data_IF_694523134089
#
_entry.id   IF_694523134089
#
_cell.length_a   1.000
_cell.length_b   1.000
_cell.length_c   1.000
_cell.angle_alpha   90.00
_cell.angle_beta   90.00
_cell.angle_gamma   90.00
#
_symmetry.space_group_name_H-M   'P 1'
#
loop_
_entity.id
_entity.type
_entity.pdbx_description
1 polymer ?
#
# COMPACT_ATOMS: atom_id res chain seq x y z
N UNK A 1 13.07 36.53 -22.27
CA UNK A 1 13.02 35.52 -22.77
C UNK A 1 12.45 35.15 -20.88
N UNK A 2 11.22 34.67 -20.66
CA UNK A 2 10.87 34.60 -19.05
C UNK A 2 11.48 32.89 -18.65
N UNK A 3 12.03 33.26 -17.31
CA UNK A 3 12.72 31.77 -17.42
C UNK A 3 11.23 30.93 -16.65
N UNK A 4 10.66 30.25 -16.65
CA UNK A 4 9.58 29.20 -15.87
C UNK A 4 9.92 28.73 -15.03
N UNK A 5 9.65 29.72 -13.73
CA UNK A 5 10.03 29.23 -12.84
C UNK A 5 9.23 27.71 -12.24
N UNK A 6 9.98 26.57 -12.65
CA UNK A 6 8.77 25.24 -12.18
C UNK A 6 8.79 25.49 -10.66
N UNK A 7 7.83 25.36 -10.26
CA UNK A 7 7.61 25.69 -8.51
C UNK A 7 8.62 24.11 -8.46
N UNK A 8 9.60 24.39 -7.63
CA UNK A 8 10.21 23.27 -6.84
C UNK A 8 9.48 23.27 -5.69
N UNK A 9 8.25 21.89 -6.00
CA UNK A 9 7.71 21.90 -4.60
C UNK A 9 8.72 21.05 -4.26
N UNK A 10 9.21 21.60 -3.10
CA UNK A 10 10.73 20.92 -1.87
C UNK A 10 8.72 20.48 -0.81
N UNK A 11 8.31 19.07 -0.74
CA UNK A 11 7.17 18.57 -0.09
C UNK A 11 7.37 18.93 1.08
N UNK A 12 7.46 20.02 2.06
CA UNK A 12 7.48 19.60 3.32
C UNK A 12 5.79 19.51 3.79
N UNK A 13 5.14 18.75 3.03
CA UNK A 13 3.84 18.56 3.25
C UNK A 13 3.48 18.01 4.66
N UNK A 14 2.13 18.18 5.40
CA UNK A 14 2.33 18.03 6.96
C UNK A 14 1.83 16.67 7.17
N UNK A 15 1.89 16.32 8.07
CA UNK A 15 0.97 14.41 8.29
C UNK A 15 -0.43 14.82 7.87
N UNK A 16 -0.68 15.00 8.34
CA UNK A 16 -2.48 15.70 8.25
C UNK A 16 -2.70 16.07 6.96
N UNK A 17 -1.91 16.83 6.21
CA UNK A 17 -2.72 17.06 4.80
C UNK A 17 -2.43 15.58 4.25
N UNK A 18 -1.15 14.73 4.18
CA UNK A 18 -1.09 13.32 3.69
C UNK A 18 -2.43 12.53 4.24
N UNK A 19 -2.52 12.75 5.08
CA UNK A 19 -3.75 11.53 5.80
C UNK A 19 -5.17 11.74 5.24
N UNK A 20 -5.16 13.55 4.61
CA UNK A 20 -6.32 13.90 4.46
C UNK A 20 -6.27 13.66 2.65
N UNK A 21 -5.36 14.00 1.81
CA UNK A 21 -5.04 13.10 0.52
C UNK A 21 -5.38 11.62 0.23
N UNK A 22 -4.68 11.44 0.90
CA UNK A 22 -4.94 9.67 0.65
C UNK A 22 -6.63 9.45 1.07
N UNK A 23 -7.31 9.86 2.16
CA UNK A 23 -8.62 9.92 2.56
C UNK A 23 -9.28 10.07 1.39
N UNK A 24 -9.14 10.94 0.60
CA UNK A 24 -9.85 11.65 -0.77
C UNK A 24 -9.57 10.71 -1.68
N UNK A 25 -8.30 9.66 -1.86
CA UNK A 25 -8.04 8.46 -2.75
C UNK A 25 -8.14 7.40 -1.88
N UNK A 26 -9.01 6.87 -1.03
CA UNK A 26 -9.07 5.80 -0.09
C UNK A 26 -9.14 4.78 -0.96
N UNK A 27 -10.14 4.80 -1.95
CA UNK A 27 -10.05 3.27 -2.78
C UNK A 27 -9.81 2.70 -3.83
N UNK A 28 -8.41 4.32 -4.46
CA UNK A 28 -7.16 4.25 -4.96
C UNK A 28 -5.99 3.41 -4.04
N UNK A 29 -6.05 3.53 -2.90
CA UNK A 29 -4.98 3.46 -1.82
C UNK A 29 -5.35 1.87 -1.65
N UNK A 30 -6.49 1.09 -1.42
CA UNK A 30 -6.85 0.01 -1.05
C UNK A 30 -6.84 -1.03 -2.24
N UNK A 31 -7.14 -0.59 -3.15
CA UNK A 31 -6.78 -0.90 -4.46
C UNK A 31 -4.89 -1.42 -4.46
N UNK A 32 -4.23 -0.88 -4.31
CA UNK A 32 -2.34 -0.55 -4.59
C UNK A 32 -2.15 -1.78 -3.33
N UNK A 33 -2.83 -1.36 -1.70
CA UNK A 33 -1.88 -2.13 -0.76
C UNK A 33 -2.80 -3.49 -0.34
N UNK A 34 -4.08 -3.22 -0.79
CA UNK A 34 -5.23 -4.01 -0.37
C UNK A 34 -5.75 -4.76 -1.59
N UNK A 35 -5.41 -5.73 -2.76
CA UNK A 35 -5.79 -5.89 -3.94
C UNK A 35 -6.60 -7.19 -3.65
N UNK A 36 -6.47 -7.78 -3.00
CA UNK A 36 -7.26 -9.14 -2.21
C UNK A 36 -8.49 -8.60 -1.25
N UNK A 37 -8.88 -7.33 -1.40
CA UNK A 37 -10.06 -7.10 -1.24
C UNK A 37 -11.05 -6.27 -1.70
N UNK A 38 -12.15 -6.13 -1.48
CA UNK A 38 -13.15 -5.83 -2.37
C UNK A 38 -14.09 -4.51 -2.13
N UNK A 39 -14.55 -3.59 -3.12
CA UNK A 39 -15.11 -2.26 -2.41
C UNK A 39 -16.58 -3.06 -2.48
N UNK A 40 -17.41 -2.99 -1.29
CA UNK A 40 -18.55 -2.66 -0.86
C UNK A 40 -19.57 -1.61 -0.77
N UNK A 41 -20.12 -1.39 -1.33
CA UNK A 41 -20.58 -0.12 -0.73
C UNK A 41 -19.68 1.26 -0.48
N UNK A 42 -19.77 1.86 0.41
CA UNK A 42 -18.85 2.92 1.07
C UNK A 42 -17.39 2.49 1.61
N UNK A 43 -17.83 1.28 1.67
CA UNK A 43 -16.16 0.14 2.25
C UNK A 43 -15.33 -0.65 1.44
N UNK A 44 -14.18 -0.51 1.62
CA UNK A 44 -13.36 -1.46 1.15
C UNK A 44 -12.99 -2.91 2.26
N UNK A 45 -13.37 -4.18 1.78
CA UNK A 45 -13.47 -5.43 2.73
C UNK A 45 -11.93 -5.99 2.26
N UNK A 46 -11.13 -6.48 3.72
CA UNK A 46 -10.07 -7.30 3.26
C UNK A 46 -9.97 -8.23 5.11
N UNK A 47 -9.11 -9.24 4.44
CA UNK A 47 -8.80 -10.24 5.68
C UNK A 47 -8.16 -9.51 6.82
N UNK A 48 -7.13 -8.86 6.46
CA UNK A 48 -6.51 -8.04 7.33
C UNK A 48 -5.66 -6.70 6.59
N UNK A 49 -4.50 -5.84 7.43
CA UNK A 49 -3.87 -5.00 6.92
C UNK A 49 -2.66 -5.66 5.77
N UNK A 50 -2.57 -6.79 5.71
CA UNK A 50 -1.56 -8.10 5.58
C UNK A 50 -1.87 -8.44 3.97
N UNK A 51 -3.11 -8.16 3.27
CA UNK A 51 -3.95 -8.22 2.40
C UNK A 51 -4.36 -9.67 2.25
N UNK A 52 -4.72 -10.54 3.67
CA UNK A 52 -5.42 -11.77 3.49
C UNK A 52 -7.07 -11.56 2.84
N UNK A 53 -7.02 -12.77 2.15
CA UNK A 53 -8.77 -12.86 1.55
C UNK A 53 -9.82 -12.73 2.81
N UNK A 54 -10.09 -12.45 2.78
CA UNK A 54 -11.27 -12.05 4.04
C UNK A 54 -12.41 -11.10 3.83
N UNK A 55 -13.06 -11.06 5.38
CA UNK A 55 -14.45 -9.72 5.75
C UNK A 55 -13.92 -8.91 7.02
N UNK A 56 -12.58 -9.27 7.42
CA UNK A 56 -12.26 -8.58 8.91
C UNK A 56 -12.21 -7.53 9.33
N UNK A 57 -11.43 -6.95 8.37
CA UNK A 57 -11.03 -5.51 7.88
C UNK A 57 -11.50 -4.90 6.81
N UNK A 58 -12.44 -3.56 7.30
CA UNK A 58 -13.27 -2.94 6.67
C UNK A 58 -12.08 -1.03 6.62
N UNK A 59 -12.12 -0.57 5.46
CA UNK A 59 -11.74 0.90 5.34
C UNK A 59 -12.50 2.07 4.95
N UNK A 60 -13.19 2.74 5.37
CA UNK A 60 -14.03 3.44 4.53
C UNK A 60 -14.51 4.55 3.82
N UNK A 61 -14.18 4.40 2.58
CA UNK A 61 -13.78 5.09 1.12
C UNK A 61 -14.77 6.21 1.19
N UNK A 62 -15.67 6.39 1.48
CA UNK A 62 -16.52 8.13 1.89
C UNK A 62 -17.09 8.02 2.92
N UNK A 63 -16.74 9.06 2.97
CA UNK A 63 -16.85 10.13 4.62
C UNK A 63 -16.62 12.04 4.30
N UNK A 64 -16.51 12.80 4.97
CA UNK A 64 -16.14 14.02 5.13
C UNK A 64 -14.87 13.88 5.55
N UNK A 65 -13.87 15.12 4.93
CA UNK A 65 -12.58 14.84 5.14
C UNK A 65 -12.05 15.08 6.51
N UNK A 66 -13.14 15.30 7.31
CA UNK A 66 -12.35 15.43 8.75
C UNK A 66 -13.91 14.78 9.48
N UNK A 67 -13.32 14.03 11.20
CA UNK A 67 -14.45 14.38 11.60
C UNK A 67 -15.05 12.74 11.90
N UNK A 68 -16.18 12.39 13.01
CA UNK A 68 -16.87 11.06 12.73
C UNK A 68 -17.58 10.41 11.51
N UNK A 69 -17.03 9.72 10.79
CA UNK A 69 -17.39 9.09 9.58
C UNK A 69 -16.09 9.85 8.06
N UNK A 70 -15.10 9.83 8.51
CA UNK A 70 -14.37 10.82 7.62
C UNK A 70 -14.03 9.25 6.66
N UNK A 71 -13.36 9.47 5.29
CA UNK A 71 -12.92 8.22 4.55
C UNK A 71 -11.48 8.24 5.46
N UNK A 72 -11.04 7.31 4.84
CA UNK A 72 -9.23 6.49 5.03
C UNK A 72 -9.72 6.20 6.53
N UNK A 73 -10.13 5.93 7.49
CA UNK A 73 -10.16 5.11 8.39
C UNK A 73 -10.54 3.67 8.21
N UNK A 74 -10.04 2.76 8.89
CA UNK A 74 -9.53 1.27 9.19
C UNK A 74 -10.04 0.85 10.07
N UNK A 75 -10.47 -0.21 10.64
CA UNK A 75 -10.58 -0.88 11.41
C UNK A 75 -10.83 -2.99 11.39
N UNK A 76 -10.03 -3.31 12.47
CA UNK A 76 -10.45 -4.59 11.86
C UNK A 76 -11.21 -5.62 12.97
N UNK A 77 -12.20 -6.27 12.48
CA UNK A 77 -13.24 -6.55 13.66
C UNK A 77 -12.62 -8.18 14.39
N UNK A 78 -11.73 -7.92 13.92
CA UNK A 78 -10.84 -10.13 14.40
C UNK A 78 -10.30 -9.50 15.30
N UNK A 79 -8.89 -8.33 15.62
CA UNK A 79 -8.08 -7.90 15.99
C UNK A 79 -8.79 -7.18 16.89
N UNK A 80 -9.76 -6.02 16.39
CA UNK A 80 -10.23 -4.84 17.09
C UNK A 80 -9.48 -3.58 17.20
N UNK A 81 -7.86 -4.07 16.31
CA UNK A 81 -7.27 -2.63 15.92
C UNK A 81 -7.97 -1.76 14.97
N UNK A 82 -7.06 -0.50 14.70
CA UNK A 82 -7.94 0.52 13.96
C UNK A 82 -7.27 1.84 13.50
N UNK A 83 -7.17 2.22 12.60
CA UNK A 83 -5.92 3.14 12.56
C UNK A 83 -6.68 3.96 11.13
N UNK A 84 -5.61 4.98 10.45
CA UNK A 84 -5.81 5.82 9.18
C UNK A 84 -5.14 5.10 8.07
N UNK A 85 -5.24 5.65 7.17
CA UNK A 85 -4.55 5.49 5.94
C UNK A 85 -2.53 5.40 5.98
N UNK A 86 -2.32 6.33 6.51
CA UNK A 86 -1.03 5.85 6.79
C UNK A 86 -0.35 4.66 7.75
N UNK A 87 -1.15 4.41 8.86
CA UNK A 87 -1.16 3.27 9.49
C UNK A 87 -1.31 2.30 8.61
N UNK A 88 -2.14 2.25 7.93
CA UNK A 88 -2.75 0.69 6.96
C UNK A 88 -1.07 0.76 6.00
N UNK A 89 -0.69 2.17 5.50
CA UNK A 89 0.81 1.82 4.22
C UNK A 89 2.07 1.46 5.44
N UNK A 90 2.14 1.96 7.03
CA UNK A 90 3.13 1.48 7.74
C UNK A 90 3.24 -0.25 7.97
N UNK A 91 1.71 -0.38 8.11
CA UNK A 91 1.57 -2.15 8.34
C UNK A 91 1.74 -3.12 6.92
N UNK A 92 0.92 -2.51 6.07
CA UNK A 92 1.11 -3.63 5.02
C UNK A 92 2.71 -3.52 4.35
N UNK A 93 3.72 -2.33 4.35
CA UNK A 93 4.63 -2.54 4.18
C UNK A 93 5.71 -2.49 5.14
N UNK A 94 5.24 -2.86 6.19
CA UNK A 94 6.10 -3.27 6.90
C UNK A 94 7.36 -2.53 7.76
N UNK A 95 7.15 -1.10 7.92
CA UNK A 95 7.41 0.09 8.06
C UNK A 95 7.70 0.56 8.99
N UNK A 96 9.04 0.29 10.17
CA UNK A 96 9.05 1.30 11.45
C UNK A 96 9.14 2.60 11.62
N UNK A 97 9.76 3.27 10.84
CA UNK A 97 10.02 4.65 10.87
C UNK A 97 8.99 5.20 10.55
N UNK A 98 8.70 6.34 10.76
CA UNK A 98 7.40 7.30 10.88
C UNK A 98 8.37 8.26 9.06
N UNK A 99 9.45 8.57 9.28
CA UNK A 99 9.76 9.03 7.93
C UNK A 99 9.80 8.66 6.55
N UNK A 100 10.15 6.48 6.92
CA UNK A 100 10.28 5.61 5.51
C UNK A 100 8.63 5.47 5.46
N UNK A 101 7.34 5.51 6.15
CA UNK A 101 6.24 5.84 6.23
C UNK A 101 5.66 7.22 5.20
N UNK A 102 6.30 8.12 6.03
CA UNK A 102 5.69 9.38 5.04
C UNK A 102 6.44 9.86 3.71
N UNK A 103 7.80 8.86 3.51
CA UNK A 103 8.23 8.87 2.03
C UNK A 103 7.72 7.86 0.85
N UNK A 104 6.72 6.92 1.65
CA UNK A 104 6.16 5.97 0.66
C UNK A 104 4.51 6.59 0.41
N UNK A 105 4.04 7.03 1.57
CA UNK A 105 2.69 7.61 1.94
C UNK A 105 2.88 9.01 0.04
N UNK A 106 4.22 9.60 0.05
CA UNK A 106 4.35 10.47 -1.09
C UNK A 106 5.02 10.05 -2.02
N UNK A 107 5.55 8.76 -2.42
CA UNK A 107 5.08 8.25 -3.49
C UNK A 107 4.33 7.84 -3.77
N UNK A 108 2.90 7.05 -2.87
CA UNK A 108 1.90 6.77 -3.58
C UNK A 108 0.93 8.13 -3.94
N UNK A 109 1.22 9.15 -3.36
CA UNK A 109 0.32 10.14 -3.61
C UNK A 109 1.04 11.39 -5.20
N UNK A 110 2.01 10.65 -5.22
CA UNK A 110 2.90 10.60 -6.57
C UNK A 110 2.11 10.42 -7.87
N UNK A 111 2.38 8.88 -7.50
CA UNK A 111 1.66 7.50 -8.80
C UNK A 111 0.29 8.27 -9.10
N UNK A 112 -0.68 7.82 -7.82
CA UNK A 112 -1.72 8.90 -7.85
C UNK A 112 -1.86 9.97 -8.60
N UNK A 113 -1.18 10.99 -8.69
CA UNK A 113 -1.28 12.63 -8.92
C UNK A 113 -1.15 11.96 -10.40
N UNK A 114 -0.01 11.17 -11.01
CA UNK A 114 0.11 11.01 -12.51
C UNK A 114 -1.56 9.64 -13.41
N UNK A 115 -1.89 9.16 -12.44
CA UNK A 115 -3.36 8.61 -12.65
C UNK A 115 -4.31 9.57 -12.87
N UNK A 116 -4.10 10.81 -12.64
CA UNK A 116 -5.53 11.95 -12.08
C UNK A 116 -5.62 12.49 -13.90
N UNK A 117 -5.20 11.87 -14.71
CA UNK A 117 -6.04 12.27 -16.00
C UNK A 117 -7.24 12.01 -16.12
N UNK A 118 -8.30 12.87 -16.50
CA UNK A 118 -9.54 13.40 -15.95
C UNK A 118 -10.33 11.90 -16.82
N UNK A 119 -10.97 10.54 -15.72
CA UNK A 119 -11.74 10.07 -16.38
C UNK A 119 -12.98 10.45 -16.78
N UNK A 120 -13.41 10.95 -18.13
CA UNK A 120 -14.54 11.35 -18.88
C UNK A 120 -14.57 10.46 -20.08
N UNK A 121 -15.49 10.00 -20.76
CA UNK A 121 -15.77 9.15 -21.71
C UNK A 121 -15.54 7.55 -21.82
N UNK A 122 -16.43 7.08 -21.79
CA UNK A 122 -17.02 5.99 -22.18
C UNK A 122 -16.36 4.50 -22.40
N UNK A 123 -16.89 3.58 -22.76
CA UNK A 123 -16.45 2.25 -23.27
C UNK A 123 -15.60 2.26 -24.58
N UNK A 124 -14.73 1.13 -24.46
CA UNK A 124 -13.61 1.12 -25.75
C UNK A 124 -12.70 2.04 -25.94
N UNK A 125 -11.58 1.40 -24.93
CA UNK A 125 -9.86 1.30 -25.99
C UNK A 125 -8.98 1.62 -24.74
N UNK A 126 -8.26 0.02 -24.86
CA UNK A 126 -7.27 -0.03 -24.73
C UNK A 126 -6.75 0.58 -25.61
N UNK A 127 -5.20 1.33 -25.58
CA UNK A 127 -3.83 0.91 -24.97
C UNK A 127 -3.16 1.24 -24.15
N UNK A 128 -2.01 0.53 -23.77
CA UNK A 128 -0.27 0.84 -22.98
C UNK A 128 -0.26 2.17 -22.22
N UNK A 129 -0.60 1.91 -20.98
CA UNK A 129 0.48 2.61 -19.84
C UNK A 129 0.08 1.98 -18.41
N UNK A 130 -0.91 1.20 -17.98
CA UNK A 130 -1.55 0.19 -17.30
C UNK A 130 -0.64 -1.42 -17.31
N UNK A 131 0.27 -1.34 -18.20
CA UNK A 131 1.07 -2.80 -17.98
C UNK A 131 2.63 -2.17 -16.90
N UNK A 132 3.07 -1.43 -17.15
CA UNK A 132 4.22 -1.17 -16.01
C UNK A 132 3.62 -0.62 -14.82
N UNK A 133 2.80 -0.33 -14.62
CA UNK A 133 1.49 -0.07 -12.93
C UNK A 133 1.52 -1.77 -12.32
N UNK A 134 0.53 -2.11 -13.60
CA UNK A 134 0.97 -3.71 -13.22
C UNK A 134 1.79 -4.44 -12.87
N UNK A 135 2.82 -4.74 -13.79
CA UNK A 135 4.09 -4.97 -13.72
C UNK A 135 5.09 -4.80 -12.03
N UNK A 136 4.74 -3.59 -12.26
CA UNK A 136 5.54 -2.95 -10.90
C UNK A 136 4.14 -3.80 -9.50
N UNK A 137 3.16 -3.38 -9.39
CA UNK A 137 2.50 -3.57 -8.78
C UNK A 137 2.50 -5.23 -8.24
N UNK A 138 2.65 -6.60 -9.35
CA UNK A 138 2.81 -7.56 -9.35
C UNK A 138 4.58 -8.16 -8.15
N UNK A 139 5.47 -7.17 -9.22
CA UNK A 139 6.70 -7.22 -8.40
C UNK A 139 6.76 -7.27 -7.15
N UNK A 140 5.57 -5.96 -6.78
CA UNK A 140 5.62 -5.73 -5.33
C UNK A 140 5.23 -6.89 -4.38
N UNK A 141 4.00 -7.54 -4.90
CA UNK A 141 3.40 -7.95 -4.49
C UNK A 141 4.05 -9.86 -4.37
N UNK A 142 4.85 -10.08 -5.75
CA UNK A 142 6.23 -11.07 -5.72
C UNK A 142 6.79 -11.03 -4.40
N UNK A 143 7.46 -9.99 -4.33
CA UNK A 143 8.60 -9.48 -3.18
C UNK A 143 8.10 -10.11 -1.87
N UNK A 144 6.74 -9.16 -1.39
CA UNK A 144 5.71 -9.32 -0.26
C UNK A 144 5.23 -10.83 0.14
N UNK A 145 4.87 -11.59 -1.09
CA UNK A 145 5.03 -12.76 -0.91
C UNK A 145 6.19 -13.79 -0.47
N UNK A 146 7.34 -13.43 -1.45
CA UNK A 146 8.62 -13.93 -0.85
C UNK A 146 8.99 -13.95 0.39
N UNK A 147 9.14 -12.81 0.88
CA UNK A 147 9.27 -12.28 2.06
C UNK A 147 8.61 -13.05 3.36
N UNK A 148 7.43 -13.42 2.88
CA UNK A 148 6.12 -14.27 4.13
C UNK A 148 6.95 -15.76 3.55
N UNK A 149 6.98 -15.83 2.33
CA UNK A 149 7.66 -17.48 3.00
C UNK A 149 9.09 -17.83 3.52
N UNK A 150 9.91 -16.44 3.14
CA UNK A 150 11.11 -16.66 4.18
C UNK A 150 10.74 -16.41 5.73
N UNK A 151 9.99 -15.73 6.19
CA UNK A 151 9.21 -15.32 7.31
C UNK A 151 9.35 -16.55 8.10
N UNK A 152 8.60 -17.72 7.41
CA UNK A 152 7.94 -18.57 7.79
C UNK A 152 8.78 -19.79 7.66
N UNK A 153 9.76 -19.68 7.43
CA UNK A 153 11.51 -20.74 7.23
C UNK A 153 11.41 -20.99 8.77
N UNK A 154 12.27 -22.18 8.80
CA UNK A 154 12.57 -22.34 10.03
C UNK A 154 14.18 -22.64 9.89
N UNK A 155 15.32 -22.03 11.19
CA UNK A 155 16.64 -22.47 10.58
C UNK A 155 16.49 -23.89 10.47
N UNK A 156 17.71 -24.34 9.74
CA UNK A 156 18.60 -25.38 9.45
C UNK A 156 19.15 -26.07 10.28
N UNK A 157 19.52 -25.02 11.30
CA UNK A 157 20.55 -26.00 12.47
C UNK A 157 20.62 -27.63 12.91
N UNK A 158 21.49 -28.05 12.92
CA UNK A 158 21.11 -29.29 13.28
C UNK A 158 20.66 -30.47 12.54
N UNK A 159 20.87 -29.75 11.44
CA UNK A 159 20.02 -30.55 9.80
C UNK A 159 21.29 -31.26 8.67
N UNK A 160 21.56 -31.84 8.36
CA UNK A 160 22.48 -32.75 7.14
C UNK A 160 22.19 -31.74 5.97
N UNK A 161 21.20 -31.11 5.88
CA UNK A 161 21.45 -29.68 5.25
C UNK A 161 22.72 -28.86 5.33
N UNK A 162 22.42 -28.33 6.45
CA UNK A 162 23.26 -27.36 7.28
C UNK A 162 24.78 -27.76 7.15
N UNK A 163 25.65 -28.92 7.47
CA UNK A 163 26.62 -29.50 7.23
C UNK A 163 26.90 -29.36 5.44
N UNK A 164 25.73 -29.65 4.42
CA UNK A 164 26.25 -29.89 3.39
C UNK A 164 26.40 -28.36 3.16
N UNK A 165 25.98 -27.17 3.52
CA UNK A 165 26.17 -25.94 3.10
C UNK A 165 27.09 -25.19 3.28
N UNK A 166 27.48 -25.39 4.69
CA UNK A 166 28.96 -25.55 5.32
C UNK A 166 29.91 -26.13 4.80
N UNK A 167 30.16 -27.24 4.21
CA UNK A 167 31.29 -27.46 3.34
C UNK A 167 31.09 -26.88 2.03
N UNK A 168 30.06 -26.46 1.54
CA UNK A 168 30.20 -25.32 0.27
C UNK A 168 30.37 -24.04 0.77
N UNK A 169 31.06 -23.85 1.88
CA UNK A 169 31.29 -22.48 2.46
C UNK A 169 30.40 -21.18 2.59
N UNK A 170 28.28 -21.94 2.35
CA UNK A 170 27.54 -21.43 2.44
C UNK A 170 27.17 -21.08 3.98
N UNK A 171 27.77 -19.94 4.75
CA UNK A 171 27.38 -19.75 6.47
C UNK A 171 26.24 -19.01 6.41
N UNK A 172 25.01 -20.06 7.39
CA UNK A 172 24.33 -19.50 7.79
C UNK A 172 24.14 -18.38 8.72
#
# INVERSE_FOLDING_TARGET
MGNVMMPKQNLSMSVAEMAHLLARQAEAVCRYYLPAGRRQGHYWLVGDVHNTPGRSLFVRLSGSGSGKGAAGRWQDSATGEYGDLLDLIRESCGLTDFRDVAEEARRFLGLARSDNAPLVASADQEPSIAGDLAATVAQAQAQRSAMRLFAMAQPLSGTLAESYLRGRGITS
#
